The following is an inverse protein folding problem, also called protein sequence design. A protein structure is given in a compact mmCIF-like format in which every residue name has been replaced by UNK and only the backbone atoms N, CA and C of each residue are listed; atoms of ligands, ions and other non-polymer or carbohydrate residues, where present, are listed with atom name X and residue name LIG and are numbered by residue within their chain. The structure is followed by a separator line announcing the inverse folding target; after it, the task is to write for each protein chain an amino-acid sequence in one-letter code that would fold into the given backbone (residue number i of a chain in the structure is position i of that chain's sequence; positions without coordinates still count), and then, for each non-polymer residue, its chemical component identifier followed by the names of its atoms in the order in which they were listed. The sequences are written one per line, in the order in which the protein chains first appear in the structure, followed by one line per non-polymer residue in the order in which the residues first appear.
data_IF_563021589555
#
_entry.id   IF_563021589555
#
_cell.length_a   1.000
_cell.length_b   1.000
_cell.length_c   1.000
_cell.angle_alpha   90.00
_cell.angle_beta   90.00
_cell.angle_gamma   90.00
#
_symmetry.space_group_name_H-M   'P 1'
#
loop_
_entity.id
_entity.type
_entity.pdbx_description
1 polymer ?
#
# COMPACT_ATOMS: atom_id res chain seq x y z
N UNK A 1 -22.00 -47.28 39.18
CA UNK A 1 -20.63 -48.02 38.30
C UNK A 1 -20.78 -46.70 38.73
N UNK A 2 -19.75 -45.39 39.25
CA UNK A 2 -18.81 -44.37 39.37
C UNK A 2 -17.56 -44.87 38.90
N UNK A 3 -16.93 -44.83 37.96
CA UNK A 3 -15.78 -44.67 37.26
C UNK A 3 -14.84 -43.55 37.81
N UNK A 4 -13.65 -44.41 38.79
CA UNK A 4 -12.96 -43.14 39.84
C UNK A 4 -12.12 -42.74 38.26
N UNK A 5 -12.47 -40.87 37.83
CA UNK A 5 -11.48 -40.80 36.96
C UNK A 5 -9.77 -40.35 38.00
N UNK A 6 -8.75 -41.13 36.84
CA UNK A 6 -7.33 -41.37 37.84
C UNK A 6 -7.10 -40.20 38.54
N UNK A 7 -6.10 -40.02 39.16
CA UNK A 7 -5.28 -38.62 39.63
C UNK A 7 -4.68 -38.33 38.34
N UNK A 8 -3.99 -39.38 37.42
CA UNK A 8 -2.86 -39.26 36.57
C UNK A 8 -3.75 -37.83 35.05
N UNK A 9 -5.07 -38.33 34.79
CA UNK A 9 -6.42 -38.34 34.14
C UNK A 9 -6.17 -36.05 34.70
N UNK A 10 -6.47 -36.09 35.68
CA UNK A 10 -7.02 -34.83 36.28
C UNK A 10 -5.25 -33.95 35.80
N UNK A 11 -4.39 -34.40 36.07
CA UNK A 11 -3.08 -33.74 35.57
C UNK A 11 -3.28 -33.27 34.60
N UNK A 12 -3.11 -34.45 33.46
CA UNK A 12 -3.75 -33.81 31.62
C UNK A 12 -4.36 -33.11 31.19
N UNK A 13 -5.82 -32.57 32.39
CA UNK A 13 -6.20 -31.44 31.68
C UNK A 13 -5.74 -30.39 32.60
N UNK A 14 -5.29 -29.97 33.87
CA UNK A 14 -4.48 -29.50 33.89
C UNK A 14 -3.57 -28.85 32.67
N UNK A 15 -2.70 -29.29 32.14
CA UNK A 15 -1.23 -29.65 30.85
C UNK A 15 -2.12 -29.00 29.80
N UNK A 16 -3.57 -29.05 29.78
CA UNK A 16 -3.98 -28.55 28.39
C UNK A 16 -4.70 -27.54 28.95
N UNK A 17 -5.23 -27.05 29.75
CA UNK A 17 -5.79 -25.63 30.34
C UNK A 17 -4.78 -24.41 30.55
N UNK A 18 -3.21 -24.80 31.13
CA UNK A 18 -1.97 -24.17 31.10
C UNK A 18 -1.22 -24.05 29.40
N UNK A 19 -1.49 -24.66 28.73
CA UNK A 19 -1.07 -24.02 27.58
C UNK A 19 -1.90 -23.02 26.63
N UNK A 20 -3.62 -23.50 26.98
CA UNK A 20 -4.37 -22.87 26.11
C UNK A 20 -4.56 -21.08 27.40
N UNK A 21 -3.80 -21.17 27.96
CA UNK A 21 -3.88 -19.60 29.03
C UNK A 21 -2.50 -19.09 29.24
N UNK A 22 -1.62 -19.70 28.67
CA UNK A 22 0.02 -19.03 28.17
C UNK A 22 0.57 -18.66 26.60
N UNK A 23 -0.25 -18.68 25.99
CA UNK A 23 0.10 -17.87 24.85
C UNK A 23 -0.77 -17.45 23.92
N UNK A 24 -1.59 -16.06 24.02
CA UNK A 24 -1.85 -14.78 23.70
C UNK A 24 -1.35 -13.80 24.73
N UNK A 25 -0.83 -13.30 24.47
CA UNK A 25 -0.33 -11.76 25.03
C UNK A 25 -1.66 -10.55 24.18
N UNK A 26 -2.83 -10.23 24.96
CA UNK A 26 -3.38 -9.69 24.24
C UNK A 26 -2.62 -8.59 24.36
N UNK A 27 -1.82 -8.32 23.49
CA UNK A 27 -1.53 -6.43 23.07
C UNK A 27 -2.56 -6.23 22.35
N UNK A 28 -2.96 -4.84 22.50
CA UNK A 28 -4.05 -4.64 21.93
C UNK A 28 -3.72 -3.88 20.67
N UNK A 29 -3.83 -5.11 19.78
CA UNK A 29 -3.85 -4.84 18.46
C UNK A 29 -4.81 -3.68 18.01
N UNK A 30 -4.58 -2.15 17.77
CA UNK A 30 -5.10 -1.17 17.19
C UNK A 30 -5.90 -1.83 16.29
N UNK A 31 -7.27 -1.97 15.74
CA UNK A 31 -7.97 -1.64 14.45
C UNK A 31 -7.09 -1.88 13.67
N UNK A 32 -6.79 -2.60 12.61
CA UNK A 32 -6.64 -2.39 11.08
C UNK A 32 -6.49 -0.90 10.73
N UNK A 33 -5.98 0.15 11.18
CA UNK A 33 -6.45 1.35 10.56
C UNK A 33 -6.75 1.51 9.51
N UNK A 34 -8.27 1.60 8.82
CA UNK A 34 -8.35 1.95 7.40
C UNK A 34 -7.72 3.22 7.14
N UNK A 35 -7.26 2.93 5.82
CA UNK A 35 -6.23 3.98 5.68
C UNK A 35 -7.11 5.48 5.29
N UNK A 36 -6.38 5.99 6.31
CA UNK A 36 -7.64 7.28 6.65
C UNK A 36 -7.41 8.28 5.01
N UNK A 37 -8.26 8.87 4.33
CA UNK A 37 -8.83 10.14 3.39
C UNK A 37 -7.20 10.41 3.28
N UNK A 38 -6.77 11.02 4.36
CA UNK A 38 -5.77 11.68 4.46
C UNK A 38 -4.23 10.73 3.83
N UNK A 39 -3.92 9.64 3.99
CA UNK A 39 -3.07 9.05 3.84
C UNK A 39 -2.78 8.89 2.07
N UNK A 40 -4.33 8.34 1.97
CA UNK A 40 -4.49 8.31 -0.13
C UNK A 40 -4.21 9.61 -0.33
N UNK A 41 -3.99 10.89 0.14
CA UNK A 41 -4.08 11.82 -0.34
C UNK A 41 -2.22 12.19 -0.22
N UNK A 42 -1.60 12.29 1.15
CA UNK A 42 -0.27 11.97 0.78
C UNK A 42 0.43 11.11 -0.15
N UNK A 43 0.13 9.92 -0.32
CA UNK A 43 1.13 8.88 -1.50
C UNK A 43 0.08 9.50 -2.43
N UNK A 44 -1.19 10.04 -2.84
CA UNK A 44 -1.21 10.91 -4.62
C UNK A 44 -0.22 11.99 -4.64
N UNK A 45 -0.06 13.01 -3.58
CA UNK A 45 0.80 14.10 -3.80
C UNK A 45 2.22 13.53 -3.59
N UNK A 46 3.09 12.36 -3.10
CA UNK A 46 4.13 12.27 -3.81
C UNK A 46 4.28 11.29 -4.48
N UNK A 47 2.81 10.67 -5.66
CA UNK A 47 2.64 10.13 -6.80
C UNK A 47 3.17 11.16 -8.06
N UNK A 48 2.87 12.50 -7.60
CA UNK A 48 2.55 13.95 -8.47
C UNK A 48 3.71 14.50 -8.64
N UNK A 49 4.68 14.02 -7.37
CA UNK A 49 5.99 14.86 -7.11
C UNK A 49 7.09 14.10 -8.20
N UNK A 50 7.02 12.84 -7.96
CA UNK A 50 7.64 11.58 -8.35
C UNK A 50 7.19 11.99 -10.14
N UNK A 51 6.22 11.79 -10.63
CA UNK A 51 5.75 11.76 -12.08
C UNK A 51 6.24 13.20 -12.77
N UNK A 52 6.31 14.38 -11.69
CA UNK A 52 6.99 15.41 -12.81
C UNK A 52 8.10 15.42 -12.56
N UNK A 53 9.19 14.87 -11.58
CA UNK A 53 10.41 14.35 -11.67
C UNK A 53 10.83 13.62 -13.03
N UNK A 54 10.29 12.67 -12.74
CA UNK A 54 10.22 11.62 -14.20
C UNK A 54 10.15 12.81 -15.23
N UNK A 55 9.03 13.50 -15.53
CA UNK A 55 8.94 14.14 -16.80
C UNK A 55 10.05 15.13 -17.24
N UNK A 56 10.65 15.71 -15.93
CA UNK A 56 11.83 16.53 -16.23
C UNK A 56 13.31 15.87 -16.61
N UNK A 57 13.23 14.68 -16.15
CA UNK A 57 14.27 13.36 -16.12
C UNK A 57 13.90 13.45 -17.91
N UNK A 58 12.93 12.79 -18.80
CA UNK A 58 13.07 12.68 -19.78
C UNK A 58 12.71 13.52 -20.82
N UNK A 59 12.43 15.05 -20.35
CA UNK A 59 12.89 16.25 -21.19
C UNK A 59 14.53 16.61 -21.17
N UNK A 60 14.91 16.23 -20.10
CA UNK A 60 16.71 16.58 -19.85
C UNK A 60 17.32 15.30 -21.10
N UNK A 61 16.86 14.10 -21.19
CA UNK A 61 17.63 13.22 -21.43
C UNK A 61 16.99 12.91 -22.96
N UNK A 62 16.01 13.66 -23.57
CA UNK A 62 15.29 13.89 -24.68
C UNK A 62 16.45 14.85 -25.31
N UNK A 63 16.64 15.98 -24.76
CA UNK A 63 17.24 17.56 -24.81
C UNK A 63 18.75 16.97 -25.02
N UNK A 64 19.18 16.40 -23.84
CA UNK A 64 20.68 15.41 -24.11
C UNK A 64 21.03 14.59 -25.94
N UNK A 65 19.99 13.82 -26.02
CA UNK A 65 20.21 12.72 -27.04
C UNK A 65 19.51 13.89 -28.13
N UNK A 66 19.08 14.43 -28.73
CA UNK A 66 19.09 15.11 -29.80
C UNK A 66 20.48 16.89 -29.78
N UNK A 67 20.28 16.93 -28.86
CA UNK A 67 21.77 17.58 -28.92
C UNK A 67 23.12 17.04 -29.09
N UNK A 68 23.26 15.56 -29.14
CA UNK A 68 24.46 14.77 -29.11
C UNK A 68 25.42 14.47 -27.99
N UNK A 69 24.85 15.38 -26.99
CA UNK A 69 25.79 15.11 -25.68
C UNK A 69 25.70 13.51 -24.99
N UNK A 70 24.44 12.84 -25.39
CA UNK A 70 24.33 11.68 -25.10
C UNK A 70 23.72 11.00 -26.42
N UNK A 71 24.88 9.43 -26.88
CA UNK A 71 24.10 8.19 -27.65
C UNK A 71 23.15 7.39 -27.34
N UNK A 72 22.80 7.83 -25.89
CA UNK A 72 22.17 6.28 -25.35
C UNK A 72 20.75 6.33 -25.45
N UNK A 73 20.07 6.46 -26.46
CA UNK A 73 18.73 6.05 -27.18
C UNK A 73 18.16 5.61 -26.29
N UNK A 74 18.49 3.98 -26.27
CA UNK A 74 17.38 3.49 -24.65
C UNK A 74 17.25 4.35 -23.78
N UNK A 75 18.18 4.49 -22.66
CA UNK A 75 17.71 5.16 -21.64
C UNK A 75 16.99 6.41 -22.04
N UNK A 76 16.93 7.17 -23.03
CA UNK A 76 15.98 8.25 -23.50
C UNK A 76 14.37 7.89 -23.57
N UNK A 77 14.64 6.28 -24.27
CA UNK A 77 13.18 5.89 -25.16
C UNK A 77 12.89 5.65 -23.71
N UNK A 78 13.20 4.89 -22.53
CA UNK A 78 12.54 4.33 -21.19
C UNK A 78 12.31 5.20 -20.22
N UNK A 79 12.98 6.40 -20.16
CA UNK A 79 12.51 7.71 -19.66
C UNK A 79 11.47 8.13 -20.20
N UNK A 80 11.24 8.32 -21.42
CA UNK A 80 10.11 9.03 -21.91
C UNK A 80 9.14 8.08 -21.71
N UNK A 81 9.28 6.60 -21.81
CA UNK A 81 7.97 6.03 -21.74
C UNK A 81 7.61 5.39 -20.17
N UNK A 82 8.37 5.67 -19.05
CA UNK A 82 7.96 6.02 -17.77
C UNK A 82 7.17 7.21 -17.52
N UNK A 83 7.41 8.65 -18.33
CA UNK A 83 7.22 9.55 -17.92
C UNK A 83 5.57 9.64 -18.42
N UNK A 84 5.35 9.24 -19.63
CA UNK A 84 4.07 8.43 -19.98
C UNK A 84 3.00 7.67 -19.69
N UNK A 85 3.75 6.67 -18.89
CA UNK A 85 2.81 5.67 -17.93
C UNK A 85 2.59 6.21 -16.86
N UNK A 86 3.32 7.03 -16.09
CA UNK A 86 3.03 7.98 -15.15
C UNK A 86 1.93 8.57 -15.01
N UNK A 87 1.93 9.74 -16.31
CA UNK A 87 0.73 10.69 -16.80
C UNK A 87 -0.41 9.98 -16.87
N UNK A 88 -0.67 9.00 -17.64
CA UNK A 88 -1.47 8.00 -18.06
C UNK A 88 -2.05 7.59 -16.32
N UNK A 89 -1.18 6.73 -15.48
CA UNK A 89 -2.29 6.37 -14.58
C UNK A 89 -2.48 7.78 -13.04
N UNK A 90 -1.74 9.28 -14.20
CA UNK A 90 -2.32 10.48 -12.70
C UNK A 90 -3.50 10.50 -12.91
N UNK A 91 -3.31 10.48 -14.73
CA UNK A 91 -5.38 10.87 -15.24
C UNK A 91 -6.24 9.86 -14.86
N UNK A 92 -6.06 8.28 -14.41
CA UNK A 92 -6.88 7.67 -14.01
C UNK A 92 -7.73 8.02 -12.29
N UNK A 93 -5.96 8.02 -11.88
CA UNK A 93 -6.51 8.74 -10.40
C UNK A 93 -7.41 9.88 -10.23
N UNK A 94 -6.95 11.02 -11.14
CA UNK A 94 -7.45 12.37 -11.12
C UNK A 94 -9.39 12.04 -11.23
N UNK A 95 -9.27 11.00 -11.98
CA UNK A 95 -11.04 10.54 -12.24
C UNK A 95 -11.38 9.72 -10.76
N UNK A 96 -10.51 8.91 -10.23
CA UNK A 96 -11.00 8.29 -9.27
C UNK A 96 -11.32 8.99 -7.71
N UNK A 97 -10.16 10.00 -7.73
CA UNK A 97 -10.68 11.26 -6.76
C UNK A 97 -11.98 11.77 -6.85
N UNK A 98 -12.38 12.17 -8.14
CA UNK A 98 -13.53 12.90 -8.50
C UNK A 98 -14.58 11.98 -8.07
N UNK A 99 -15.02 10.75 -8.80
CA UNK A 99 -15.32 9.64 -8.34
C UNK A 99 -16.02 9.35 -6.82
N UNK A 100 -14.61 9.29 -5.99
CA UNK A 100 -14.58 9.05 -4.44
C UNK A 100 -15.44 10.40 -3.70
N UNK A 101 -15.10 11.74 -4.39
CA UNK A 101 -15.52 12.83 -3.95
C UNK A 101 -17.26 12.82 -4.17
N UNK A 102 -17.93 12.41 -5.44
CA UNK A 102 -19.18 11.87 -5.69
C UNK A 102 -19.84 11.22 -5.11
N UNK A 103 -19.15 10.27 -4.79
CA UNK A 103 -19.54 9.14 -3.78
C UNK A 103 -19.93 9.73 -2.41
N UNK A 104 -18.57 10.39 -1.69
CA UNK A 104 -19.32 10.77 -0.26
C UNK A 104 -20.37 11.41 0.17
N UNK A 105 -20.30 12.37 -1.48
CA UNK A 105 -21.35 13.42 -1.74
C UNK A 105 -23.03 12.49 -1.53
N UNK A 106 -22.89 11.19 -2.24
CA UNK A 106 -23.93 10.75 -2.19
C UNK A 106 -24.61 9.57 -1.25
N UNK A 107 -23.48 9.71 -0.09
CA UNK A 107 -23.64 9.25 1.39
C UNK A 107 -24.62 9.70 2.55
N UNK A 108 -24.31 10.88 2.00
CA UNK A 108 -24.79 12.09 2.88
C UNK A 108 -25.98 12.58 2.73
N UNK A 109 -26.74 12.23 1.63
CA UNK A 109 -28.00 12.84 1.72
C UNK A 109 -28.82 11.88 1.42
#
# INVERSE_FOLDING_TARGET
MLKVMSANDLHFLKLQQELVNSSIPSGGGNPPKNPSATEFLDLMEKGIKEINTGAREAEKASMDLASGRTSNIHETMLAVTKAELGFDMMVQMRNKVIEAYQEVMRMQV
#
